data_IF_783586034212
#
_entry.id   IF_783586034212
#
_cell.length_a   1.000
_cell.length_b   1.000
_cell.length_c   1.000
_cell.angle_alpha   90.00
_cell.angle_beta   90.00
_cell.angle_gamma   90.00
#
_symmetry.space_group_name_H-M   'P 1'
#
loop_
_entity.id
_entity.type
_entity.pdbx_description
1 polymer ?
#
# COMPACT_ATOMS: atom_id res chain seq x y z
N UNK A 1 -54.00 26.92 67.79
CA UNK A 1 -52.80 26.11 67.01
C UNK A 1 -52.52 27.13 66.28
N UNK A 2 -51.48 27.99 66.69
CA UNK A 2 -49.95 28.88 66.21
C UNK A 2 -50.78 29.77 64.96
N UNK A 3 -51.18 31.29 65.57
CA UNK A 3 -50.15 32.42 65.30
C UNK A 3 -48.40 32.42 64.85
N UNK A 4 -48.39 32.87 64.09
CA UNK A 4 -47.90 34.27 63.95
C UNK A 4 -47.70 34.98 62.02
N UNK A 5 -48.03 36.20 61.82
CA UNK A 5 -47.46 37.60 61.37
C UNK A 5 -46.11 37.44 60.86
N UNK A 6 -45.81 37.72 59.67
CA UNK A 6 -45.86 39.70 59.41
C UNK A 6 -45.47 40.24 57.86
N UNK A 7 -45.74 40.84 57.23
CA UNK A 7 -45.33 41.48 56.04
C UNK A 7 -44.27 42.15 56.84
N UNK A 8 -42.98 42.88 55.66
CA UNK A 8 -42.16 43.15 55.56
C UNK A 8 -41.08 44.08 54.23
N UNK A 9 -41.76 45.05 53.70
CA UNK A 9 -40.97 45.83 52.60
C UNK A 9 -39.84 46.13 52.59
N UNK A 10 -38.63 45.69 51.83
CA UNK A 10 -37.32 46.79 51.31
C UNK A 10 -36.75 46.58 50.20
N UNK A 11 -36.86 47.84 49.07
CA UNK A 11 -36.09 48.48 48.23
C UNK A 11 -34.82 47.69 48.10
N UNK A 12 -34.73 48.18 47.26
CA UNK A 12 -33.16 48.63 46.20
C UNK A 12 -31.71 48.49 46.97
N UNK A 13 -31.18 47.80 46.32
CA UNK A 13 -29.55 48.41 46.45
C UNK A 13 -29.00 47.68 45.59
N UNK A 14 -28.49 48.07 44.40
CA UNK A 14 -26.91 48.11 43.55
C UNK A 14 -25.80 46.75 43.36
N UNK A 15 -25.18 47.39 42.62
CA UNK A 15 -24.45 46.39 42.07
C UNK A 15 -23.44 45.89 42.40
N UNK A 16 -23.51 44.49 42.48
CA UNK A 16 -21.59 43.43 42.36
C UNK A 16 -21.74 42.60 41.10
N UNK A 17 -21.25 42.88 40.14
CA UNK A 17 -20.30 41.82 39.06
C UNK A 17 -19.57 41.09 40.32
N UNK A 18 -19.50 40.12 40.70
CA UNK A 18 -18.59 38.58 41.26
C UNK A 18 -17.90 37.88 39.56
N UNK A 19 -16.70 38.11 39.15
CA UNK A 19 -16.87 37.06 38.53
C UNK A 19 -16.00 36.36 39.60
N UNK A 20 -16.51 34.81 39.29
CA UNK A 20 -15.65 33.82 39.75
C UNK A 20 -14.36 32.97 38.26
N UNK A 21 -13.66 33.53 38.75
CA UNK A 21 -12.21 32.94 38.10
C UNK A 21 -12.14 31.99 39.03
N UNK A 22 -12.63 30.62 38.65
CA UNK A 22 -11.99 29.01 39.08
C UNK A 22 -10.54 28.42 38.84
N UNK A 23 -10.04 28.99 39.01
CA UNK A 23 -8.73 27.65 37.88
C UNK A 23 -8.95 26.65 38.87
N UNK A 24 -9.06 25.63 38.06
CA UNK A 24 -8.97 24.70 38.36
C UNK A 24 -7.74 23.99 38.39
N UNK A 25 -6.89 23.78 39.07
CA UNK A 25 -5.89 22.71 38.92
C UNK A 25 -6.01 21.56 39.16
N UNK A 26 -6.12 20.85 37.67
CA UNK A 26 -6.03 19.50 37.67
C UNK A 26 -4.66 18.56 38.09
N UNK A 27 -4.33 18.50 38.88
CA UNK A 27 -3.31 17.09 39.46
C UNK A 27 -3.60 15.56 38.68
N UNK A 28 -2.75 15.45 37.69
CA UNK A 28 -3.18 14.33 37.31
C UNK A 28 -2.43 13.41 38.10
N UNK A 29 -3.18 12.68 38.57
CA UNK A 29 -2.24 11.30 39.01
C UNK A 29 -2.22 10.43 38.48
N UNK A 30 -0.82 10.35 37.63
CA UNK A 30 0.05 9.69 36.65
C UNK A 30 -0.40 8.13 37.95
N UNK A 31 -1.36 7.15 37.70
CA UNK A 31 -1.35 5.75 37.37
C UNK A 31 -0.86 5.15 36.41
N UNK A 32 0.26 4.11 36.92
CA UNK A 32 0.81 3.11 35.79
C UNK A 32 -0.42 2.49 34.87
N UNK A 33 -0.80 3.08 34.09
CA UNK A 33 -1.62 2.27 33.21
C UNK A 33 -0.79 1.02 33.08
N UNK A 34 -0.94 -0.07 33.21
CA UNK A 34 -1.05 -1.34 32.61
C UNK A 34 -0.71 -1.60 31.03
N UNK A 35 0.49 -2.49 30.71
CA UNK A 35 -0.05 -2.26 28.91
C UNK A 35 -1.12 -2.96 28.89
N UNK A 36 -1.76 -1.53 28.21
CA UNK A 36 -3.35 -1.93 27.19
C UNK A 36 -2.09 -2.22 25.89
N UNK A 37 -2.73 -3.69 25.58
CA UNK A 37 -2.02 -4.32 24.27
C UNK A 37 -2.42 -3.22 23.20
N UNK A 38 -1.36 -2.45 22.31
CA UNK A 38 -1.73 -1.27 21.68
C UNK A 38 -2.79 -2.06 20.44
N UNK A 39 -3.73 -1.32 20.59
CA UNK A 39 -5.05 -1.77 19.72
C UNK A 39 -4.46 -1.68 18.49
N UNK A 40 -5.46 -1.90 17.93
CA UNK A 40 -4.97 -1.31 15.77
C UNK A 40 -4.97 0.01 16.10
N UNK A 41 -3.80 0.72 15.27
CA UNK A 41 -3.99 2.28 14.90
C UNK A 41 -4.46 2.55 13.51
N UNK A 42 -5.32 3.34 13.61
CA UNK A 42 -6.39 3.69 12.34
C UNK A 42 -5.48 4.82 11.63
N UNK A 43 -5.09 4.60 10.87
CA UNK A 43 -4.99 5.71 9.34
C UNK A 43 -5.14 5.84 8.17
N UNK A 44 -5.50 7.25 7.79
CA UNK A 44 -6.58 7.29 6.81
C UNK A 44 -5.81 8.80 6.49
N UNK A 45 -6.64 9.19 5.45
CA UNK A 45 -6.70 10.42 4.52
C UNK A 45 -4.85 10.86 4.12
N UNK A 46 -4.55 12.28 4.80
CA UNK A 46 -3.12 12.55 4.14
C UNK A 46 -2.49 12.83 5.26
N UNK A 47 -1.31 12.36 5.49
CA UNK A 47 -0.09 12.21 5.92
C UNK A 47 0.67 13.63 5.09
N UNK A 48 0.58 14.85 6.50
CA UNK A 48 1.11 16.40 5.62
C UNK A 48 2.45 16.48 6.54
N UNK A 49 2.60 15.75 7.93
CA UNK A 49 3.53 15.86 8.69
C UNK A 49 4.67 14.31 8.67
N UNK A 50 6.07 14.76 8.79
CA UNK A 50 6.96 13.50 8.68
C UNK A 50 6.26 12.40 10.08
N UNK A 51 6.30 11.18 9.35
CA UNK A 51 5.70 10.24 10.70
C UNK A 51 6.80 9.15 10.83
N UNK A 52 6.96 8.71 12.07
CA UNK A 52 7.59 7.21 12.28
C UNK A 52 6.12 6.19 12.82
N UNK A 53 5.98 5.27 11.73
CA UNK A 53 5.37 3.93 12.15
C UNK A 53 6.49 2.71 12.59
N UNK A 54 6.28 2.49 13.70
CA UNK A 54 6.38 1.04 14.59
C UNK A 54 5.52 -0.34 15.06
N UNK A 55 6.50 -1.30 15.13
CA UNK A 55 5.70 -2.39 15.36
C UNK A 55 4.87 -2.60 16.98
N UNK A 56 5.55 -1.42 18.10
CA UNK A 56 5.03 -1.62 18.92
C UNK A 56 3.58 -0.91 18.65
N UNK A 57 2.95 -0.16 17.77
CA UNK A 57 1.76 0.33 17.35
C UNK A 57 0.73 -0.64 16.33
N UNK A 58 1.56 -1.65 15.60
CA UNK A 58 1.04 -2.50 14.40
C UNK A 58 -0.36 -3.25 15.52
N UNK A 59 -1.25 -3.21 14.89
CA UNK A 59 -1.29 -3.25 13.37
C UNK A 59 -1.69 -1.99 12.85
N UNK A 60 -0.98 -1.27 11.72
CA UNK A 60 -1.64 0.19 11.38
C UNK A 60 -2.35 -0.39 10.27
N UNK A 61 -4.09 0.03 10.45
CA UNK A 61 -5.21 0.11 9.47
C UNK A 61 -5.17 1.42 8.55
N UNK A 62 -4.96 1.03 7.43
CA UNK A 62 -5.90 2.15 6.23
C UNK A 62 -7.23 2.04 6.50
N UNK A 63 -7.91 2.51 7.21
CA UNK A 63 -9.07 2.88 6.70
C UNK A 63 -9.63 3.29 5.36
N UNK A 64 -10.98 3.44 5.41
CA UNK A 64 -11.94 3.83 4.13
C UNK A 64 -11.75 5.46 4.32
N UNK A 65 -11.89 6.13 5.31
CA UNK A 65 -12.50 7.38 5.04
C UNK A 65 -11.18 8.33 4.39
N UNK A 66 -11.46 8.91 4.01
CA UNK A 66 -10.90 9.92 2.53
C UNK A 66 -10.17 9.28 1.61
N UNK A 67 -10.72 8.18 1.19
CA UNK A 67 -9.83 6.65 0.05
C UNK A 67 -9.02 6.61 0.26
N UNK A 68 -8.40 5.91 1.68
CA UNK A 68 -7.31 5.16 1.69
C UNK A 68 -5.83 6.57 2.89
N UNK A 69 -5.10 5.88 1.88
CA UNK A 69 -3.95 6.80 2.51
C UNK A 69 -2.78 7.37 1.69
N UNK A 70 -2.70 8.87 2.02
CA UNK A 70 -2.29 9.74 1.10
C UNK A 70 -1.10 10.44 1.35
N UNK A 71 -0.11 10.16 1.02
CA UNK A 71 1.53 10.46 1.93
C UNK A 71 1.71 11.86 0.85
N UNK A 72 2.19 12.99 1.43
CA UNK A 72 2.78 14.41 1.12
C UNK A 72 3.64 14.92 2.26
N UNK A 73 3.99 13.75 2.67
CA UNK A 73 5.43 14.02 3.56
C UNK A 73 6.17 12.64 3.92
N UNK A 74 7.15 12.06 4.72
CA UNK A 74 8.48 11.35 5.12
C UNK A 74 6.94 10.63 5.70
N UNK A 75 7.00 9.42 5.03
CA UNK A 75 7.06 7.95 6.55
C UNK A 75 7.71 7.37 6.22
N UNK A 76 7.92 6.99 7.61
CA UNK A 76 8.90 5.56 7.77
C UNK A 76 8.22 4.47 8.79
N UNK A 77 8.50 3.51 8.00
CA UNK A 77 8.12 2.24 8.49
C UNK A 77 9.34 1.06 9.30
N UNK A 78 9.15 1.12 10.61
CA UNK A 78 10.10 -0.10 11.25
C UNK A 78 9.80 -0.71 10.81
N UNK A 79 11.27 -2.15 11.31
CA UNK A 79 11.12 -3.91 10.58
C UNK A 79 10.12 -4.11 11.56
N UNK A 80 9.52 -5.02 11.03
CA UNK A 80 8.48 -5.92 11.51
C UNK A 80 7.22 -5.60 11.86
N UNK A 81 6.81 -3.81 11.07
CA UNK A 81 5.85 -3.37 11.68
C UNK A 81 4.63 -4.26 10.33
N UNK A 82 3.52 -4.55 11.04
CA UNK A 82 2.61 -4.83 10.12
C UNK A 82 0.95 -3.71 9.56
N UNK A 83 1.09 -4.16 8.49
CA UNK A 83 -0.05 -2.81 7.76
C UNK A 83 -1.14 -3.82 7.30
N UNK A 84 -2.43 -3.35 7.73
CA UNK A 84 -3.76 -3.70 7.13
C UNK A 84 -4.66 -3.40 6.30
N UNK A 85 -5.15 -3.08 5.27
CA UNK A 85 -5.66 -1.97 4.29
C UNK A 85 -6.78 -2.60 4.10
N UNK A 86 -7.87 -1.61 4.49
CA UNK A 86 -9.71 -2.07 4.39
C UNK A 86 -9.68 -2.17 3.39
N UNK A 87 -10.70 -3.37 2.80
CA UNK A 87 -11.51 -3.11 1.67
C UNK A 87 -12.98 -3.58 2.27
N UNK A 88 -14.19 -3.22 1.62
CA UNK A 88 -15.44 -3.27 1.57
C UNK A 88 -15.79 -4.57 0.40
N UNK A 89 -15.82 -5.30 0.44
CA UNK A 89 -15.85 -6.82 -0.49
C UNK A 89 -17.52 -6.73 -0.92
N UNK A 90 -18.42 -5.65 0.06
CA UNK A 90 -19.99 -6.35 -0.22
C UNK A 90 -20.04 -4.95 -1.17
N UNK A 91 -19.51 -3.87 -1.02
CA UNK A 91 -19.94 -2.60 -1.90
C UNK A 91 -19.00 -1.99 -2.86
N UNK A 92 -18.02 -3.50 -2.64
CA UNK A 92 -16.55 -3.21 -4.17
C UNK A 92 -15.80 -1.60 -3.88
N UNK A 93 -15.56 -1.24 -2.70
CA UNK A 93 -14.79 -0.46 -2.52
C UNK A 93 -13.24 -0.84 -1.61
N UNK A 94 -12.37 -0.78 -2.54
CA UNK A 94 -11.11 -0.84 -1.93
C UNK A 94 -10.10 0.30 -2.16
N UNK A 95 -9.35 0.00 -1.05
CA UNK A 95 -8.77 1.15 -0.73
C UNK A 95 -6.98 1.22 -0.54
N UNK A 96 -6.19 1.52 -0.88
CA UNK A 96 -4.07 1.91 -0.48
C UNK A 96 -4.00 2.90 -0.08
N UNK A 97 -2.89 3.00 -0.22
CA UNK A 97 -1.29 3.92 0.01
C UNK A 97 -0.75 4.54 -1.40
N UNK A 98 -0.97 5.71 -1.41
CA UNK A 98 -0.80 6.78 -2.49
C UNK A 98 0.51 7.39 -1.90
N UNK A 99 1.82 7.56 -2.61
CA UNK A 99 3.18 8.51 -2.00
C UNK A 99 2.38 9.52 -3.57
N UNK A 100 2.57 10.89 -2.68
CA UNK A 100 2.49 12.20 -4.25
C UNK A 100 3.72 12.78 -4.18
N UNK A 101 4.55 12.46 -4.97
CA UNK A 101 6.37 12.97 -5.06
C UNK A 101 6.32 14.33 -5.29
N UNK A 102 4.89 15.35 -6.34
CA UNK A 102 4.82 16.49 -6.37
C UNK A 102 4.70 16.86 -4.96
N UNK A 103 4.42 16.64 -4.07
CA UNK A 103 3.76 16.84 -2.90
C UNK A 103 4.26 16.65 -1.68
N UNK A 104 5.96 16.16 -2.33
CA UNK A 104 7.31 16.01 -0.93
C UNK A 104 6.84 14.82 -0.22
N UNK A 105 5.93 13.92 -0.84
CA UNK A 105 5.41 12.71 -0.42
C UNK A 105 6.50 11.81 -0.72
N UNK A 106 6.89 10.80 0.45
CA UNK A 106 8.20 9.85 0.42
C UNK A 106 7.70 8.44 1.20
N UNK A 107 7.88 7.35 0.90
CA UNK A 107 7.92 5.96 1.66
C UNK A 107 9.11 5.73 2.25
N UNK A 108 9.42 5.22 3.28
CA UNK A 108 10.61 4.28 3.99
C UNK A 108 10.26 3.39 4.76
N UNK A 109 10.87 2.55 4.23
CA UNK A 109 10.40 1.21 4.75
C UNK A 109 12.41 0.22 5.02
N UNK A 110 11.57 0.05 6.46
CA UNK A 110 13.25 -0.27 6.85
C UNK A 110 13.39 -1.73 7.65
N UNK A 111 12.60 -2.45 6.52
CA UNK A 111 12.28 -4.16 7.36
C UNK A 111 14.09 -4.85 6.97
N UNK A 112 14.00 -5.75 8.06
CA UNK A 112 14.98 -6.77 7.80
C UNK A 112 14.82 -8.07 7.30
N UNK A 113 15.49 -9.35 7.54
CA UNK A 113 15.48 -10.87 6.88
C UNK A 113 14.29 -11.25 7.91
N UNK A 114 14.68 -10.65 9.35
CA UNK A 114 14.28 -11.85 10.52
C UNK A 114 12.71 -11.24 10.81
N UNK A 115 12.12 -9.52 10.50
CA UNK A 115 11.47 -8.85 11.22
C UNK A 115 10.95 -8.08 9.97
N UNK A 116 10.02 -8.50 8.80
CA UNK A 116 10.15 -7.96 7.65
C UNK A 116 8.96 -6.93 8.10
N UNK A 117 8.39 -5.57 6.94
CA UNK A 117 7.51 -4.98 7.01
C UNK A 117 5.93 -5.79 5.82
N UNK A 118 4.83 -6.11 6.77
CA UNK A 118 4.07 -6.76 6.07
C UNK A 118 2.67 -5.55 5.78
N UNK A 119 2.06 -5.75 4.33
CA UNK A 119 1.12 -5.46 4.03
C UNK A 119 0.57 -6.09 3.74
N UNK A 120 -0.75 -6.50 4.58
CA UNK A 120 -1.96 -8.11 4.02
C UNK A 120 -3.22 -7.05 4.09
N UNK A 121 -4.31 -8.05 3.83
CA UNK A 121 -5.52 -7.78 3.68
C UNK A 121 -6.55 -7.61 5.39
N UNK A 122 -7.13 -6.42 5.35
CA UNK A 122 -7.85 -6.36 6.46
C UNK A 122 -8.65 -7.79 7.31
N UNK A 123 -8.79 -8.41 5.87
CA UNK A 123 -9.34 -10.02 7.01
C UNK A 123 -8.27 -10.98 6.86
N UNK A 124 -7.46 -10.79 7.19
CA UNK A 124 -5.91 -11.88 7.21
C UNK A 124 -5.67 -12.13 8.58
N UNK A 125 -5.92 -12.88 9.54
CA UNK A 125 -5.95 -13.50 10.16
C UNK A 125 -4.62 -14.04 10.84
N UNK A 126 -3.56 -14.24 9.90
CA UNK A 126 -2.44 -14.76 10.09
C UNK A 126 -1.59 -13.56 10.97
N UNK A 127 -1.78 -12.22 10.55
CA UNK A 127 -0.86 -11.36 11.44
C UNK A 127 -1.92 -10.62 12.03
N UNK A 128 -1.42 -10.18 13.41
CA UNK A 128 -2.29 -9.52 14.20
C UNK A 128 -3.71 -10.05 14.72
N UNK A 129 -4.33 -11.13 14.09
CA UNK A 129 -5.07 -12.22 14.40
C UNK A 129 -6.70 -11.49 13.74
N UNK A 130 -7.83 -11.91 14.11
CA UNK A 130 -8.87 -11.24 13.20
C UNK A 130 -9.16 -10.04 13.56
N UNK A 131 -9.23 -9.30 12.43
CA UNK A 131 -9.49 -7.68 12.48
C UNK A 131 -10.31 -6.89 12.64
N UNK A 132 -11.02 -8.11 11.72
CA UNK A 132 -13.21 -7.44 11.71
C UNK A 132 -14.19 -8.02 12.70
N UNK A 133 -13.60 -8.96 13.04
CA UNK A 133 -14.44 -9.90 14.49
C UNK A 133 -15.48 -10.57 13.42
N UNK A 134 -15.13 -10.74 12.00
CA UNK A 134 -16.41 -12.04 11.17
C UNK A 134 -15.66 -13.06 11.16
N UNK A 135 -16.73 -14.09 11.93
CA UNK A 135 -16.31 -15.11 11.35
C UNK A 135 -16.90 -15.84 9.78
N UNK A 136 -15.84 -16.18 9.30
CA UNK A 136 -15.88 -16.99 7.82
C UNK A 136 -15.66 -16.00 6.64
N UNK A 137 -15.02 -14.71 7.10
CA UNK A 137 -14.57 -13.94 6.16
C UNK A 137 -13.07 -14.16 6.40
N UNK A 138 -12.57 -14.18 5.04
CA UNK A 138 -11.20 -14.37 4.81
C UNK A 138 -10.40 -13.50 3.56
N UNK A 139 -8.96 -13.52 3.69
CA UNK A 139 -8.39 -12.85 3.11
C UNK A 139 -8.55 -13.27 1.46
N UNK A 140 -8.35 -13.16 0.47
CA UNK A 140 -8.51 -13.47 -0.39
C UNK A 140 -8.10 -12.04 -1.71
N UNK A 141 -7.24 -12.51 -2.91
CA UNK A 141 -6.36 -11.45 -3.62
C UNK A 141 -7.51 -10.74 -4.06
N UNK A 142 -6.96 -9.37 -4.26
CA UNK A 142 -7.50 -8.58 -4.49
C UNK A 142 -8.63 -7.56 -3.04
N UNK A 143 -8.05 -8.10 -2.35
CA UNK A 143 -8.73 -7.36 -0.85
C UNK A 143 -8.73 -6.20 -0.68
N UNK A 144 -7.57 -5.24 -1.26
CA UNK A 144 -7.00 -3.60 -1.61
C UNK A 144 -6.34 -3.77 -2.40
N UNK A 145 -6.12 -2.42 -3.15
CA UNK A 145 -5.33 -1.64 -4.39
C UNK A 145 -4.15 -2.03 -4.25
N UNK A 146 -3.17 -1.22 -3.42
CA UNK A 146 -1.70 -1.82 -3.60
C UNK A 146 -1.47 -0.68 -3.10
N UNK A 147 0.29 -0.30 -3.09
CA UNK A 147 1.31 0.75 -3.05
C UNK A 147 1.04 1.29 -4.19
N UNK A 148 0.47 2.98 -4.62
CA UNK A 148 0.93 3.73 -6.13
C UNK A 148 2.15 5.14 -5.66
N UNK A 149 2.74 4.87 -5.95
CA UNK A 149 4.24 5.73 -6.40
C UNK A 149 3.78 6.55 -7.12
N UNK A 150 3.48 7.90 -7.19
CA UNK A 150 3.53 8.65 -8.33
C UNK A 150 4.25 10.27 -8.74
N UNK A 151 4.73 10.28 -9.34
CA UNK A 151 5.95 11.18 -9.42
C UNK A 151 7.61 10.62 -9.02
N UNK A 152 8.55 11.23 -9.19
CA UNK A 152 9.56 10.57 -8.43
C UNK A 152 9.57 11.03 -7.52
N UNK A 153 9.64 10.40 -6.39
CA UNK A 153 9.53 10.67 -5.07
C UNK A 153 10.82 10.02 -4.68
N UNK A 154 11.31 10.33 -3.24
CA UNK A 154 12.59 9.19 -2.80
C UNK A 154 12.53 8.46 -1.75
N UNK A 155 11.44 7.76 -2.54
CA UNK A 155 11.07 6.12 -1.65
C UNK A 155 11.79 5.29 -1.70
N UNK A 156 12.17 4.09 -0.23
CA UNK A 156 13.01 3.38 -0.33
C UNK A 156 11.94 2.09 0.39
N UNK A 157 12.35 0.91 -0.19
CA UNK A 157 11.62 0.05 0.41
C UNK A 157 12.39 -1.12 0.33
N UNK A 158 12.72 -2.30 1.96
CA UNK A 158 13.68 -2.76 1.73
C UNK A 158 12.37 -4.04 2.79
N UNK A 159 12.70 -5.68 2.85
CA UNK A 159 12.61 -6.85 3.09
C UNK A 159 10.97 -6.71 3.87
N UNK A 160 10.28 -6.62 2.44
CA UNK A 160 8.53 -5.81 2.37
C UNK A 160 7.76 -6.99 1.88
N UNK A 161 6.93 -7.49 2.83
CA UNK A 161 5.63 -8.67 1.84
C UNK A 161 4.69 -7.88 1.66
N UNK A 162 4.04 -8.13 0.65
CA UNK A 162 2.66 -7.62 0.02
C UNK A 162 1.67 -8.92 -0.07
N UNK A 163 1.24 -9.20 0.75
CA UNK A 163 -0.33 -10.09 0.43
C UNK A 163 -1.95 -9.70 -0.15
N UNK A 164 -2.65 -10.61 -0.97
CA UNK A 164 -3.67 -10.03 -1.10
C UNK A 164 -3.95 -8.51 -2.06
N UNK A 165 -2.83 -8.62 -2.03
CA UNK A 165 -3.56 -6.88 -2.88
C UNK A 165 -4.20 -6.64 -4.32
N UNK A 166 -3.80 -5.73 -5.07
CA UNK A 166 -4.20 -5.76 -6.45
C UNK A 166 -5.94 -5.55 -6.82
N UNK A 167 -6.70 -4.65 -6.43
CA UNK A 167 -8.24 -4.84 -6.35
C UNK A 167 -8.62 -5.15 -7.30
N UNK A 168 -10.07 -5.63 -6.49
CA UNK A 168 -10.91 -6.54 -7.77
C UNK A 168 -11.91 -5.42 -8.28
N UNK A 169 -11.61 -4.38 -7.98
CA UNK A 169 -12.50 -3.30 -8.65
C UNK A 169 -11.31 -2.59 -9.48
N UNK A 170 -11.13 -2.25 -10.72
CA UNK A 170 -10.22 -1.24 -12.10
C UNK A 170 -9.13 -2.53 -12.25
N UNK A 171 -8.19 -1.86 -13.27
CA UNK A 171 -6.53 -2.45 -13.51
C UNK A 171 -5.26 -2.10 -12.21
N UNK A 172 -5.28 -2.12 -11.25
CA UNK A 172 -4.36 -1.29 -9.99
C UNK A 172 -3.70 -2.84 -9.55
N UNK A 173 -2.46 -2.44 -10.35
CA UNK A 173 -1.60 -3.35 -9.37
C UNK A 173 -1.07 -3.58 -7.66
N UNK A 174 -0.45 -4.15 -7.21
CA UNK A 174 0.16 -4.56 -6.02
C UNK A 174 1.22 -3.30 -5.59
N UNK A 175 2.01 -3.28 -6.48
CA UNK A 175 2.96 -2.16 -6.72
C UNK A 175 3.03 -1.13 -7.89
N UNK A 176 2.45 0.09 -7.90
CA UNK A 176 2.75 0.28 -9.12
C UNK A 176 3.55 1.92 -8.96
N UNK A 177 4.04 1.97 -10.17
CA UNK A 177 5.01 2.82 -10.30
C UNK A 177 4.71 4.04 -11.51
N UNK A 178 4.19 5.21 -11.30
CA UNK A 178 3.72 5.88 -11.58
C UNK A 178 4.47 7.31 -11.85
N UNK A 179 4.91 7.31 -13.46
CA UNK A 179 5.80 8.58 -13.67
C UNK A 179 6.90 8.44 -12.60
N UNK A 180 7.44 7.68 -12.11
CA UNK A 180 8.47 7.39 -10.79
C UNK A 180 9.61 6.62 -10.99
N UNK A 181 11.10 6.82 -11.21
CA UNK A 181 11.85 6.21 -11.24
C UNK A 181 12.52 5.65 -9.64
N UNK A 182 12.39 4.75 -9.27
CA UNK A 182 12.80 3.73 -7.93
C UNK A 182 13.11 2.46 -8.04
N UNK A 183 13.74 2.27 -7.28
CA UNK A 183 14.62 1.04 -7.03
C UNK A 183 14.21 0.16 -5.31
N UNK A 184 13.51 -0.82 -5.46
CA UNK A 184 13.88 -1.34 -4.09
C UNK A 184 14.31 -2.77 -4.07
N UNK A 185 14.28 -3.80 -3.47
CA UNK A 185 15.24 -4.55 -2.36
C UNK A 185 14.29 -5.52 -1.65
N UNK A 186 14.82 -6.81 -1.50
CA UNK A 186 14.22 -7.86 -0.91
C UNK A 186 12.73 -7.75 -0.91
N UNK A 187 11.69 -7.89 -1.63
CA UNK A 187 10.06 -7.39 -2.38
C UNK A 187 9.55 -9.16 -2.00
N UNK A 188 8.71 -9.14 -1.03
CA UNK A 188 7.75 -10.58 -1.24
C UNK A 188 6.14 -10.09 -2.11
N UNK A 189 5.67 -10.35 -3.31
CA UNK A 189 4.13 -10.62 -3.59
C UNK A 189 3.70 -11.62 -3.47
N UNK A 190 2.86 -12.00 -2.85
CA UNK A 190 1.84 -13.08 -2.98
C UNK A 190 0.54 -12.98 -3.06
N UNK A 191 -0.42 -13.90 -3.84
CA UNK A 191 -1.89 -13.53 -3.78
C UNK A 191 -2.06 -12.52 -4.22
N UNK A 192 -1.60 -11.87 -5.02
CA UNK A 192 -2.47 -10.54 -5.96
C UNK A 192 -3.24 -10.89 -7.06
N UNK A 193 -4.59 -10.19 -6.91
CA UNK A 193 -5.57 -10.40 -8.08
C UNK A 193 -5.53 -9.69 -9.28
N UNK A 194 -4.77 -8.29 -9.09
CA UNK A 194 -4.12 -7.80 -10.45
C UNK A 194 -2.59 -7.82 -10.69
N UNK A 195 -1.91 -7.17 -11.51
CA UNK A 195 -0.69 -7.72 -11.48
C UNK A 195 0.21 -7.26 -10.40
N UNK A 196 1.06 -8.37 -10.17
CA UNK A 196 1.87 -8.20 -8.97
C UNK A 196 3.03 -6.32 -8.87
N UNK A 197 3.19 -6.34 -9.96
CA UNK A 197 4.24 -4.90 -10.31
C UNK A 197 3.18 -4.33 -11.49
N UNK A 198 3.29 -3.19 -11.54
CA UNK A 198 2.67 -2.37 -12.44
C UNK A 198 3.57 -1.08 -12.93
N UNK A 199 4.22 -0.67 -13.68
CA UNK A 199 5.50 -0.19 -14.45
C UNK A 199 4.85 0.86 -15.53
N UNK A 200 4.14 2.34 -15.32
CA UNK A 200 3.34 2.87 -16.11
C UNK A 200 3.94 4.44 -16.42
N UNK A 201 3.44 5.39 -17.15
CA UNK A 201 3.56 6.21 -17.66
C UNK A 201 5.40 7.11 -17.68
N UNK A 202 6.06 6.01 -18.33
CA UNK A 202 7.63 6.19 -18.72
C UNK A 202 8.44 6.01 -17.77
N UNK A 203 7.86 5.28 -16.23
CA UNK A 203 8.43 4.85 -15.18
C UNK A 203 9.91 3.99 -15.15
N UNK A 204 10.35 4.15 -14.60
CA UNK A 204 11.95 3.18 -14.50
C UNK A 204 12.29 2.41 -13.28
N UNK A 205 11.80 1.08 -13.15
CA UNK A 205 11.84 0.09 -11.79
C UNK A 205 12.85 -0.45 -11.59
N UNK A 206 13.63 -0.78 -10.89
CA UNK A 206 14.37 -1.25 -10.64
C UNK A 206 13.87 -2.74 -9.14
N UNK A 207 14.04 -4.40 -9.36
CA UNK A 207 14.04 -4.48 -8.51
C UNK A 207 14.90 -5.53 -8.53
N UNK A 208 15.79 -5.94 -7.01
CA UNK A 208 16.89 -6.68 -6.83
C UNK A 208 16.18 -7.87 -5.76
N UNK A 209 16.20 -8.80 -5.85
CA UNK A 209 15.37 -9.78 -5.29
C UNK A 209 13.66 -9.75 -4.95
N UNK A 210 13.09 -9.91 -6.21
CA UNK A 210 11.88 -9.68 -6.15
C UNK A 210 11.73 -11.37 -5.67
N UNK A 211 10.57 -12.08 -5.37
CA UNK A 211 10.02 -13.07 -5.06
C UNK A 211 8.47 -13.22 -4.95
N UNK A 212 8.09 -13.43 -6.29
CA UNK A 212 6.36 -13.61 -6.35
C UNK A 212 5.80 -15.10 -6.52
N UNK A 213 4.46 -15.71 -5.84
CA UNK A 213 4.42 -16.57 -5.86
C UNK A 213 2.94 -16.43 -5.32
N UNK A 214 1.95 -17.45 -6.39
CA UNK A 214 0.19 -17.81 -6.03
C UNK A 214 -0.50 -16.62 -6.57
N UNK A 215 0.16 -15.65 -7.56
CA UNK A 215 -0.47 -14.46 -7.94
C UNK A 215 -1.20 -14.63 -9.16
N UNK A 216 -2.25 -14.18 -9.18
CA UNK A 216 -3.32 -14.69 -10.09
C UNK A 216 -3.49 -14.24 -11.45
N UNK A 217 -2.75 -13.09 -11.74
CA UNK A 217 -2.36 -12.57 -12.80
C UNK A 217 -0.63 -11.94 -13.07
N UNK A 218 -0.65 -11.54 -13.63
CA UNK A 218 0.80 -11.03 -14.25
C UNK A 218 1.54 -10.72 -13.33
N UNK A 219 2.76 -11.13 -13.26
CA UNK A 219 3.43 -10.74 -11.77
C UNK A 219 4.00 -9.53 -12.51
N UNK A 220 4.64 -9.00 -13.54
CA UNK A 220 5.15 -7.87 -14.47
C UNK A 220 3.87 -7.39 -15.13
N UNK A 221 3.36 -6.21 -15.23
CA UNK A 221 2.80 -5.16 -16.25
C UNK A 221 3.59 -3.81 -16.51
N UNK A 222 4.09 -4.05 -17.92
CA UNK A 222 4.93 -2.77 -18.50
C UNK A 222 4.27 -1.66 -19.33
N UNK A 223 3.38 -0.78 -19.09
CA UNK A 223 2.76 0.02 -19.95
C UNK A 223 3.84 1.73 -20.26
N UNK A 224 3.07 2.13 -21.71
CA UNK A 224 3.61 3.40 -21.73
C UNK A 224 5.34 3.83 -22.10
N UNK A 225 5.65 2.68 -22.20
CA UNK A 225 7.22 3.11 -22.75
C UNK A 225 8.09 3.13 -21.12
N UNK A 226 7.30 2.12 -20.29
CA UNK A 226 8.09 2.14 -19.12
C UNK A 226 9.44 1.08 -18.97
N UNK A 227 10.13 1.08 -18.59
CA UNK A 227 11.26 0.08 -18.03
C UNK A 227 11.39 -0.92 -16.70
N UNK A 228 11.59 -1.81 -16.48
CA UNK A 228 12.34 -2.20 -15.51
C UNK A 228 13.02 -3.56 -15.62
N UNK A 229 13.83 -3.55 -14.46
CA UNK A 229 15.08 -4.44 -14.68
C UNK A 229 14.99 -5.08 -13.35
N UNK A 230 15.03 -6.75 -13.38
CA UNK A 230 14.63 -7.38 -12.63
C UNK A 230 16.12 -8.56 -12.01
N UNK A 231 16.79 -8.22 -11.31
CA UNK A 231 17.80 -9.12 -10.57
C UNK A 231 17.49 -9.45 -9.91
N UNK A 232 18.27 -10.89 -9.57
CA UNK A 232 18.07 -11.74 -8.19
C UNK A 232 17.07 -12.49 -8.09
N UNK A 233 15.62 -12.31 -8.57
CA UNK A 233 14.55 -12.73 -8.39
C UNK A 233 14.07 -13.74 -8.99
N UNK A 234 12.87 -14.65 -8.18
CA UNK A 234 12.44 -16.39 -8.37
C UNK A 234 10.86 -15.26 -8.42
N UNK A 235 10.18 -16.44 -9.60
CA UNK A 235 8.80 -16.12 -9.43
C UNK A 235 8.11 -17.48 -9.95
N UNK A 236 7.31 -17.87 -8.87
CA UNK A 236 6.47 -19.11 -9.04
C UNK A 236 5.27 -19.39 -8.30
N UNK A 237 4.98 -20.29 -9.51
CA UNK A 237 3.91 -20.97 -8.91
C UNK A 237 2.48 -19.99 -9.01
N UNK A 238 2.83 -18.80 -10.14
CA UNK A 238 1.88 -17.81 -10.43
C UNK A 238 1.00 -18.61 -11.56
N UNK A 239 0.17 -18.10 -11.64
CA UNK A 239 -1.58 -18.31 -12.01
C UNK A 239 -2.08 -17.72 -13.42
N UNK A 240 -1.48 -16.60 -13.22
CA UNK A 240 -1.76 -15.46 -14.34
C UNK A 240 -1.51 -16.18 -15.63
N UNK A 241 -2.23 -15.43 -17.26
CA UNK A 241 -2.68 -16.09 -18.40
C UNK A 241 -0.70 -15.73 -19.24
N UNK A 242 -0.04 -15.26 -18.44
CA UNK A 242 1.04 -14.54 -18.64
C UNK A 242 2.03 -14.26 -17.67
N UNK A 243 3.65 -15.03 -17.09
CA UNK A 243 3.97 -13.99 -16.18
C UNK A 243 4.57 -12.58 -16.38
N UNK A 244 4.59 -11.97 -17.34
CA UNK A 244 5.50 -10.88 -18.06
C UNK A 244 4.13 -10.10 -19.17
N UNK A 245 3.50 -9.04 -19.20
CA UNK A 245 2.86 -8.22 -20.22
C UNK A 245 3.52 -6.88 -20.29
N UNK A 246 3.48 -6.49 -21.29
CA UNK A 246 4.11 -5.35 -21.49
C UNK A 246 3.85 -4.75 -22.95
N UNK A 247 3.72 -3.32 -23.14
CA UNK A 247 3.07 -2.64 -24.39
C UNK A 247 4.18 -2.04 -25.46
N UNK A 248 4.25 -2.22 -26.33
CA UNK A 248 4.96 -1.58 -27.13
C UNK A 248 5.97 -0.60 -26.66
N UNK A 249 7.35 -0.89 -26.59
CA UNK A 249 8.29 0.39 -26.83
C UNK A 249 8.23 -0.10 -24.78
N UNK A 250 7.60 -0.50 -24.28
CA UNK A 250 8.12 -0.51 -22.67
C UNK A 250 9.62 -2.00 -23.06
N UNK A 251 10.17 -1.85 -21.81
CA UNK A 251 11.56 -2.94 -21.60
C UNK A 251 11.65 -3.50 -20.62
N UNK A 252 11.77 -4.49 -20.56
CA UNK A 252 12.25 -5.57 -19.21
C UNK A 252 13.38 -5.92 -19.52
N UNK A 253 14.30 -6.01 -18.47
CA UNK A 253 15.97 -6.51 -18.50
C UNK A 253 15.87 -7.50 -17.58
N UNK A 254 16.28 -8.66 -18.06
CA UNK A 254 16.39 -9.96 -16.85
C UNK A 254 17.84 -9.53 -16.28
N UNK A 255 18.55 -9.39 -15.40
CA UNK A 255 20.02 -9.45 -14.99
C UNK A 255 20.14 -11.15 -14.71
N UNK A 256 21.18 -10.90 -13.89
CA UNK A 256 21.21 -12.44 -13.06
C UNK A 256 20.75 -13.33 -12.34
N UNK A 257 20.89 -14.37 -12.14
CA UNK A 257 20.32 -15.30 -11.12
C UNK A 257 18.48 -14.91 -11.01
N UNK A 258 17.84 -14.51 -12.60
CA UNK A 258 16.44 -15.06 -11.99
C UNK A 258 15.71 -16.37 -12.62
N UNK A 259 14.84 -16.50 -11.47
CA UNK A 259 14.20 -18.37 -11.65
C UNK A 259 12.72 -17.27 -12.16
N UNK A 260 12.08 -18.60 -13.07
CA UNK A 260 10.69 -18.58 -12.90
C UNK A 260 10.29 -20.23 -13.48
N UNK A 261 9.89 -20.62 -12.01
CA UNK A 261 9.85 -22.04 -12.33
C UNK A 261 7.86 -21.79 -12.19
N UNK A 262 7.64 -23.86 -12.41
CA UNK A 262 6.60 -23.85 -11.73
C UNK A 262 5.42 -22.83 -11.83
N UNK A 263 5.11 -22.04 -12.76
CA UNK A 263 4.04 -20.94 -13.27
C UNK A 263 3.13 -21.37 -14.43
N UNK A 264 2.18 -21.45 -14.24
CA UNK A 264 0.72 -22.13 -14.83
C UNK A 264 1.24 -21.99 -16.50
N UNK A 265 2.09 -20.69 -16.95
CA UNK A 265 2.11 -19.90 -18.35
C UNK A 265 3.57 -19.98 -18.39
N UNK A 266 3.82 -19.84 -19.48
CA UNK A 266 4.89 -19.14 -20.04
C UNK A 266 4.22 -18.18 -21.31
N UNK A 267 4.84 -16.83 -21.41
CA UNK A 267 5.93 -16.13 -20.56
C UNK A 267 5.84 -14.56 -20.61
N UNK A 268 6.13 -14.27 -21.95
CA UNK A 268 6.01 -12.63 -22.24
C UNK A 268 4.68 -12.19 -22.92
N UNK A 269 3.79 -11.75 -22.75
CA UNK A 269 2.99 -10.94 -23.27
C UNK A 269 3.11 -9.72 -24.23
N UNK A 270 3.08 -9.50 -25.40
CA UNK A 270 3.07 -8.19 -26.12
C UNK A 270 2.18 -7.48 -26.31
N UNK A 271 1.66 -6.51 -26.35
CA UNK A 271 0.59 -5.53 -26.69
C UNK A 271 0.40 -4.83 -27.54
N UNK A 272 0.08 -4.86 -28.51
CA UNK A 272 0.03 -3.73 -29.83
C UNK A 272 -0.70 -2.56 -29.72
N UNK A 273 -0.34 -1.20 -29.48
CA UNK A 273 -1.63 -0.60 -30.03
C UNK A 273 -0.66 0.25 -30.70
N UNK A 274 0.12 0.52 -31.19
CA UNK A 274 0.81 1.19 -32.78
C UNK A 274 2.72 1.06 -32.27
N UNK A 275 2.92 0.60 -32.92
CA UNK A 275 4.88 0.83 -33.12
C UNK A 275 5.33 1.69 -33.91
N UNK A 276 4.67 2.67 -33.84
CA UNK A 276 5.81 4.10 -34.53
C UNK A 276 7.19 4.34 -34.49
N UNK A 277 7.98 3.20 -34.02
CA UNK A 277 9.75 3.24 -34.19
C UNK A 277 9.79 1.85 -34.05
N UNK A 278 11.37 1.77 -34.22
CA UNK A 278 11.83 0.28 -34.24
C UNK A 278 12.11 0.09 -32.42
N UNK A 279 12.13 -1.08 -32.29
CA UNK A 279 11.88 -1.75 -30.75
C UNK A 279 12.65 -2.81 -31.12
N UNK A 280 13.65 -3.06 -29.84
CA UNK A 280 14.16 -4.04 -29.54
C UNK A 280 13.99 -4.62 -28.39
N UNK A 281 13.75 -6.46 -28.61
CA UNK A 281 13.52 -6.82 -28.05
C UNK A 281 14.59 -8.23 -27.09
N UNK A 282 15.32 -8.45 -26.12
CA UNK A 282 16.05 -9.36 -25.86
C UNK A 282 15.59 -10.60 -25.90
N UNK A 283 16.71 -11.86 -26.23
CA UNK A 283 15.90 -12.97 -26.03
C UNK A 283 16.66 -13.76 -24.94
N UNK A 284 16.02 -13.84 -23.92
CA UNK A 284 15.70 -14.57 -22.75
C UNK A 284 15.62 -16.02 -22.69
N UNK A 285 15.51 -16.56 -23.47
CA UNK A 285 15.23 -18.18 -24.23
C UNK A 285 13.97 -18.23 -23.35
N UNK A 286 12.96 -17.30 -23.41
CA UNK A 286 11.67 -17.68 -23.03
C UNK A 286 11.18 -16.82 -24.26
N UNK A 287 9.56 -17.64 -24.52
CA UNK A 287 8.60 -17.69 -25.39
C UNK A 287 8.04 -16.32 -25.63
N UNK A 288 7.99 -15.38 -26.45
CA UNK A 288 7.91 -14.10 -26.61
C UNK A 288 5.99 -14.61 -27.60
N UNK A 289 4.66 -14.27 -27.24
CA UNK A 289 3.65 -14.40 -27.64
C UNK A 289 3.18 -12.74 -27.90
N UNK A 290 2.94 -12.42 -28.93
CA UNK A 290 2.42 -11.22 -29.69
C UNK A 290 1.44 -11.41 -30.47
N UNK A 291 0.41 -10.02 -29.87
CA UNK A 291 -1.14 -10.16 -30.74
C UNK A 291 -0.79 -8.80 -31.50
N UNK A 292 -1.48 -8.88 -32.41
CA UNK A 292 -1.66 -8.14 -33.57
C UNK A 292 -0.49 -8.21 -35.02
N UNK A 293 -0.34 -7.25 -36.00
CA UNK A 293 0.63 -7.19 -36.69
C UNK A 293 1.69 -6.44 -36.59
N UNK A 294 3.23 -7.68 -36.41
CA UNK A 294 4.32 -7.98 -35.78
C UNK A 294 5.22 -7.64 -37.70
N UNK A 295 5.66 -6.11 -37.55
CA UNK A 295 6.70 -6.01 -38.53
C UNK A 295 8.02 -5.79 -38.11
N UNK A 296 8.59 -7.02 -38.68
CA UNK A 296 10.14 -7.40 -38.67
C UNK A 296 10.38 -6.37 -39.54
N UNK A 297 10.84 -5.23 -39.67
CA UNK A 297 12.07 -4.53 -40.54
C UNK A 297 13.13 -5.13 -40.62
N UNK A 298 13.58 -5.55 -41.67
CA UNK A 298 14.93 -5.80 -41.64
C UNK A 298 15.92 -5.02 -42.07
N UNK A 299 16.30 -4.29 -41.04
CA UNK A 299 17.82 -3.39 -41.53
C UNK A 299 18.77 -3.85 -40.49
#
# INVERSE_FOLDING_TARGET
>A
MFKKIQNFNFLKLKHLALAFFIASFFIFFFLPFGSQAAGPTWVYGVIDEDQIWTKENSPYIIGWQENGLILRAKLTIQPGTVIKIYGNKWWHQFYGLKVEGNNNGSLQILGISDEPVIFTSYFDDSYYGDTDGFEGLFAEPGDYQGVTFVNDNNSSIQNTEFNYCGSAFGNEGCLVFDNSDLNFTNIKIRQSLNPGVLVKNNSQAGLDNLDASENSNEVLQLNDKSRIILNNSNLYHNHGNYLFRMSAGSDLLLETNNSFNDNDNLLIKLDQYLVENSVTWHNYGLPYFAMGSLFLDSS
#
